data_IF_153524581223
#
_entry.id   IF_153524581223
#
_cell.length_a   1.000
_cell.length_b   1.000
_cell.length_c   1.000
_cell.angle_alpha   90.00
_cell.angle_beta   90.00
_cell.angle_gamma   90.00
#
_symmetry.space_group_name_H-M   'P 1'
#
loop_
_entity.id
_entity.type
_entity.pdbx_description
1 polymer ?
#
# COMPACT_ATOMS: atom_id res chain seq x y z
N UNK A 1 6.52 -13.40 12.57
CA UNK A 1 6.90 -12.21 11.59
C UNK A 1 5.48 -11.93 10.93
N UNK A 2 4.71 -11.07 11.13
CA UNK A 2 3.65 -10.48 10.47
C UNK A 2 3.74 -10.11 9.02
N UNK A 3 3.00 -10.16 8.37
CA UNK A 3 2.98 -9.45 7.00
C UNK A 3 1.93 -8.86 6.20
N UNK A 4 2.34 -8.00 5.54
CA UNK A 4 1.05 -6.51 4.97
C UNK A 4 1.64 -7.28 3.51
N UNK A 5 0.69 -7.02 2.44
CA UNK A 5 0.86 -6.44 1.02
C UNK A 5 0.26 -5.67 0.38
N UNK A 6 0.80 -4.50 0.27
CA UNK A 6 -0.06 -3.54 -0.55
C UNK A 6 0.21 -3.50 -1.49
N UNK A 7 -0.81 -3.49 -2.52
CA UNK A 7 -1.06 -3.17 -4.23
C UNK A 7 -1.86 -2.05 -4.05
N UNK A 8 -0.75 -1.15 -4.80
CA UNK A 8 -1.39 -0.17 -5.23
C UNK A 8 -1.15 0.76 -6.63
N UNK A 9 -1.99 1.80 -7.37
CA UNK A 9 -1.67 2.10 -8.84
C UNK A 9 -0.28 2.85 -8.57
N UNK A 10 0.81 2.95 -9.39
CA UNK A 10 2.01 3.86 -9.51
C UNK A 10 1.37 5.31 -9.67
N UNK A 11 2.36 6.02 -8.76
CA UNK A 11 2.13 7.21 -9.00
C UNK A 11 0.59 7.77 -8.16
N UNK A 12 -0.14 6.99 -8.00
CA UNK A 12 -1.06 7.50 -7.10
C UNK A 12 -0.79 7.98 -5.51
N UNK A 13 0.49 7.73 -5.12
CA UNK A 13 1.10 8.01 -3.31
C UNK A 13 2.18 8.46 -3.56
N UNK A 14 2.64 9.24 -2.82
CA UNK A 14 4.56 9.91 -2.63
C UNK A 14 4.78 9.06 -1.42
N UNK A 15 6.11 9.43 -2.06
CA UNK A 15 7.64 8.49 -0.55
C UNK A 15 6.65 8.79 0.98
N UNK A 16 6.36 9.82 1.12
CA UNK A 16 5.67 10.03 2.34
C UNK A 16 4.46 9.43 3.30
N UNK A 17 3.79 9.07 1.89
CA UNK A 17 2.82 8.17 2.25
C UNK A 17 3.18 6.65 2.19
N UNK A 18 4.09 6.16 1.60
CA UNK A 18 4.82 4.73 1.88
C UNK A 18 5.79 4.57 3.12
N UNK A 19 5.95 5.78 3.71
CA UNK A 19 6.21 6.09 4.90
C UNK A 19 5.70 5.31 6.23
N UNK A 20 4.54 6.40 5.38
CA UNK A 20 2.99 6.31 7.09
C UNK A 20 2.60 4.86 6.85
N UNK A 21 2.39 4.15 5.41
CA UNK A 21 1.78 2.58 5.09
C UNK A 21 2.65 1.83 6.12
N UNK A 22 3.87 1.92 5.99
CA UNK A 22 5.02 1.06 6.81
C UNK A 22 4.66 1.48 7.96
N UNK A 23 4.94 2.68 8.74
CA UNK A 23 5.08 2.73 10.22
C UNK A 23 3.15 2.41 10.97
N UNK A 24 2.07 2.97 9.95
CA UNK A 24 1.36 2.66 10.75
C UNK A 24 0.53 1.23 10.44
N UNK A 25 0.98 0.20 9.65
CA UNK A 25 1.22 -1.16 9.66
C UNK A 25 1.87 -2.30 10.54
N UNK A 26 3.03 -1.49 11.01
CA UNK A 26 3.71 -2.07 12.14
C UNK A 26 3.03 -1.44 13.42
N UNK A 27 2.61 -0.40 13.38
CA UNK A 27 2.03 -0.20 14.59
C UNK A 27 0.73 -1.08 14.83
N UNK A 28 -0.01 -1.21 14.08
CA UNK A 28 -1.44 -2.19 13.55
C UNK A 28 -1.15 -3.37 14.35
N UNK A 29 -0.04 -4.20 13.73
CA UNK A 29 0.68 -5.23 14.46
C UNK A 29 1.37 -5.76 15.46
N UNK A 30 1.62 -4.55 16.16
CA UNK A 30 1.86 -4.18 17.76
C UNK A 30 0.93 -4.62 18.21
N UNK A 31 -0.25 -3.33 18.09
CA UNK A 31 -1.55 -3.21 18.96
C UNK A 31 -2.28 -4.98 18.75
N UNK A 32 -2.54 -5.61 17.82
CA UNK A 32 -3.09 -6.93 17.77
C UNK A 32 -2.01 -7.50 18.26
N UNK A 33 -0.90 -8.25 18.18
CA UNK A 33 -0.21 -9.17 18.11
C UNK A 33 0.96 -8.86 19.54
N UNK A 34 1.00 -7.48 20.28
CA UNK A 34 2.04 -7.23 21.11
C UNK A 34 3.16 -6.75 20.55
N UNK A 35 4.30 -6.21 21.43
CA UNK A 35 4.78 -5.16 20.99
C UNK A 35 6.24 -6.18 20.04
N UNK A 36 6.67 -7.42 21.10
CA UNK A 36 7.24 -8.33 19.85
C UNK A 36 7.14 -8.60 18.42
N UNK A 37 5.66 -7.88 17.97
CA UNK A 37 5.87 -7.97 16.48
C UNK A 37 6.95 -7.42 15.09
N UNK A 38 6.53 -5.99 16.43
CA UNK A 38 6.99 -4.90 15.65
C UNK A 38 8.78 -4.96 15.05
N UNK A 39 9.11 -5.62 15.59
CA UNK A 39 10.68 -5.94 15.35
C UNK A 39 10.62 -6.71 13.59
N UNK A 40 9.83 -7.64 13.88
CA UNK A 40 9.65 -8.79 12.71
C UNK A 40 8.27 -8.04 11.73
N UNK A 41 7.98 -7.26 11.59
CA UNK A 41 7.10 -6.92 10.81
C UNK A 41 7.66 -6.54 9.97
N UNK A 42 6.64 -7.32 8.60
CA UNK A 42 7.37 -7.10 6.93
C UNK A 42 6.32 -6.48 6.56
N UNK A 43 6.49 -4.95 5.53
CA UNK A 43 5.71 -4.38 4.93
C UNK A 43 6.24 -4.61 3.44
N UNK A 44 5.76 -5.08 2.53
CA UNK A 44 5.68 -5.00 0.95
C UNK A 44 4.32 -3.83 0.24
N UNK A 45 5.25 -3.16 -0.27
CA UNK A 45 4.24 -1.89 -1.45
C UNK A 45 4.51 -2.52 -2.48
N UNK A 46 4.12 -2.90 -3.35
CA UNK A 46 4.25 -2.63 -4.71
C UNK A 46 2.65 -1.65 -5.48
N UNK A 47 3.61 -0.85 -6.11
CA UNK A 47 3.04 0.01 -7.08
C UNK A 47 2.65 -0.73 -8.83
N UNK A 48 1.64 -1.16 -9.03
CA UNK A 48 1.46 -1.52 -10.16
C UNK A 48 1.10 -0.25 -11.64
N UNK A 49 2.20 -0.51 -12.38
CA UNK A 49 1.73 0.69 -13.50
C UNK A 49 0.46 0.31 -14.14
N UNK A 50 -0.26 1.45 -14.69
CA UNK A 50 -1.18 1.74 -15.36
C UNK A 50 -1.62 0.40 -16.26
N UNK A 51 -2.82 0.37 -16.67
CA UNK A 51 -3.13 -1.08 -17.43
C UNK A 51 -2.70 -2.60 -16.45
N UNK A 52 -2.35 -2.42 -15.27
CA UNK A 52 -2.11 -3.62 -14.43
C UNK A 52 -3.49 -3.57 -13.13
N UNK A 53 -4.78 -2.85 -13.07
CA UNK A 53 -5.71 -2.46 -12.50
C UNK A 53 -6.93 -2.46 -13.20
N UNK A 54 -7.89 -3.31 -13.21
CA UNK A 54 -9.43 -3.74 -13.54
C UNK A 54 -10.24 -3.23 -12.36
N UNK A 55 -11.71 -2.18 -12.73
CA UNK A 55 -12.73 -2.67 -11.70
C UNK A 55 -13.99 -2.35 -12.87
N UNK A 56 -14.46 -3.70 -13.15
CA UNK A 56 -15.94 -3.85 -13.44
C UNK A 56 -15.69 -3.86 -14.89
N UNK A 57 -14.91 -4.20 -15.62
CA UNK A 57 -14.73 -4.26 -16.78
C UNK A 57 -13.46 -2.97 -17.48
N UNK A 58 -13.68 -2.05 -16.53
CA UNK A 58 -12.20 -1.03 -17.11
C UNK A 58 -11.03 -0.99 -16.44
N UNK A 59 -10.39 -0.64 -17.42
CA UNK A 59 -8.77 -0.33 -17.10
C UNK A 59 -8.76 0.80 -16.42
N UNK A 60 -7.77 1.04 -15.13
CA UNK A 60 -7.91 1.56 -14.43
C UNK A 60 -6.27 2.60 -14.51
N UNK A 61 -5.92 3.74 -14.62
CA UNK A 61 -5.19 4.42 -14.85
C UNK A 61 -4.87 5.40 -13.52
N UNK A 62 -3.54 5.60 -13.44
CA UNK A 62 -3.20 6.84 -12.01
C UNK A 62 -3.72 7.92 -12.27
N UNK A 63 -4.30 8.62 -13.85
CA UNK A 63 -4.98 9.56 -13.84
C UNK A 63 -6.09 9.89 -13.55
N UNK A 64 -7.34 8.69 -14.07
CA UNK A 64 -8.24 8.31 -13.60
C UNK A 64 -8.21 8.38 -12.33
N UNK A 65 -7.58 7.70 -11.15
CA UNK A 65 -7.53 7.90 -10.24
C UNK A 65 -7.23 9.04 -9.35
N UNK A 66 -6.23 10.27 -9.59
CA UNK A 66 -6.17 11.43 -8.76
C UNK A 66 -7.14 12.32 -9.83
N UNK A 67 -8.09 11.67 -10.58
CA UNK A 67 -9.24 12.93 -11.03
C UNK A 67 -8.14 14.14 -12.07
N UNK A 68 -7.45 13.14 -12.71
CA UNK A 68 -7.09 14.36 -14.39
C UNK A 68 -7.53 13.47 -15.35
N UNK A 69 -8.46 14.64 -16.13
CA UNK A 69 -9.21 14.26 -17.23
C UNK A 69 -7.96 13.65 -18.67
#
# INVERSE_FOLDING_TARGET
MPFAHFKVPAGTISAEDKKKIVERTTDLYAEIYGERARPNTLVLIDEVVDGGWGVGGSVLTAALLNGEE
#
